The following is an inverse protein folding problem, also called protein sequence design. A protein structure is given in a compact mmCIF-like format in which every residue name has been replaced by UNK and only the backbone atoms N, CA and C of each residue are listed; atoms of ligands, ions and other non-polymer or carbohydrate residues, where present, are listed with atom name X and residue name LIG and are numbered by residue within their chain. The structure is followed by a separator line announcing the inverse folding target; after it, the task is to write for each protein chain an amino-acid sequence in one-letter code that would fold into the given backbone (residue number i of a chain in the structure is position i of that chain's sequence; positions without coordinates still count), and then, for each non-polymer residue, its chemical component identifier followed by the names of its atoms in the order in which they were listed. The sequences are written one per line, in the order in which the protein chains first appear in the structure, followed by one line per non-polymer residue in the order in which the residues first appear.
data_IF_795344302726
#
_entry.id   IF_795344302726
#
_cell.length_a   1.000
_cell.length_b   1.000
_cell.length_c   1.000
_cell.angle_alpha   90.00
_cell.angle_beta   90.00
_cell.angle_gamma   90.00
#
_symmetry.space_group_name_H-M   'P 1'
#
loop_
_entity.id
_entity.type
_entity.pdbx_description
1 polymer ?
#
# COMPACT_ATOMS: atom_id res chain seq x y z
N UNK A 1 8.33 5.52 -15.31
CA UNK A 1 9.37 4.75 -14.30
C UNK A 1 8.02 4.23 -12.81
N UNK A 2 8.26 3.61 -12.61
CA UNK A 2 7.17 3.07 -11.06
C UNK A 2 8.10 3.82 -9.88
N UNK A 3 7.33 4.47 -9.48
CA UNK A 3 8.15 5.51 -8.07
C UNK A 3 8.14 4.23 -6.71
N UNK A 4 8.98 3.96 -6.39
CA UNK A 4 9.38 3.17 -5.22
C UNK A 4 9.34 4.05 -4.23
N UNK A 5 7.83 3.75 -3.58
CA UNK A 5 7.48 4.92 -1.94
C UNK A 5 7.82 3.55 -0.93
N UNK A 6 8.50 3.99 0.23
CA UNK A 6 8.33 3.29 1.92
C UNK A 6 7.58 3.70 2.02
N UNK A 7 6.24 2.49 2.80
CA UNK A 7 5.62 2.66 3.09
C UNK A 7 5.85 1.90 4.77
N UNK A 8 5.83 2.44 5.96
CA UNK A 8 6.23 1.70 6.88
C UNK A 8 7.46 0.83 7.19
N UNK A 9 8.27 1.61 6.34
CA UNK A 9 9.79 0.75 5.95
C UNK A 9 9.91 -0.22 5.25
N UNK A 10 8.88 -0.89 4.37
CA UNK A 10 8.93 -1.53 3.56
C UNK A 10 8.59 -0.87 2.05
N UNK A 11 9.68 -0.91 0.76
CA UNK A 11 9.43 -0.67 0.03
C UNK A 11 8.18 -1.28 -0.78
N UNK A 12 7.01 -0.32 -1.40
CA UNK A 12 6.09 -0.45 -1.87
C UNK A 12 6.05 -0.09 -3.29
N UNK A 13 5.70 -0.70 -4.01
CA UNK A 13 5.69 -0.49 -5.70
C UNK A 13 3.86 -0.04 -6.23
N UNK A 14 4.12 0.83 -7.02
CA UNK A 14 2.68 1.36 -7.52
C UNK A 14 2.63 0.32 -8.37
N UNK A 15 1.23 -0.10 -8.33
CA UNK A 15 0.37 -0.91 -9.27
C UNK A 15 -0.70 -0.07 -9.82
N UNK A 16 -1.17 0.27 -10.21
CA UNK A 16 -2.77 0.77 -11.08
C UNK A 16 -3.38 0.11 -10.39
N UNK A 17 -4.80 0.82 -9.88
CA UNK A 17 -5.53 0.25 -8.83
C UNK A 17 -7.01 -0.64 -10.01
N UNK A 18 -6.67 -0.29 -11.03
CA UNK A 18 -7.37 -1.45 -12.38
C UNK A 18 -6.47 -2.93 -12.63
N UNK A 19 -4.81 -2.51 -12.03
CA UNK A 19 -3.93 -3.77 -12.17
C UNK A 19 -3.69 -4.71 -11.35
N UNK A 20 -4.17 -4.32 -10.22
CA UNK A 20 -4.17 -4.80 -8.50
C UNK A 20 -4.73 -6.44 -8.74
N UNK A 21 -5.74 -7.08 -9.77
CA UNK A 21 -6.36 -8.06 -10.05
C UNK A 21 -5.45 -9.34 -10.36
N UNK A 22 -3.98 -8.69 -11.30
CA UNK A 22 -2.98 -9.65 -11.55
C UNK A 22 -2.07 -10.00 -10.14
N UNK A 23 -1.96 -9.20 -9.01
CA UNK A 23 -1.04 -9.81 -8.05
C UNK A 23 -1.92 -11.07 -6.92
N UNK A 24 -1.43 -12.34 -7.77
CA UNK A 24 -2.09 -13.18 -6.67
C UNK A 24 -1.04 -13.41 -5.48
N UNK A 25 -0.28 -12.61 -5.07
CA UNK A 25 0.62 -13.29 -3.68
C UNK A 25 0.38 -12.62 -2.37
N UNK A 26 0.82 -13.42 -1.31
CA UNK A 26 0.58 -12.76 -0.59
C UNK A 26 1.13 -11.51 0.10
N UNK A 27 0.79 -10.56 0.50
CA UNK A 27 1.82 -9.36 0.28
C UNK A 27 0.97 -8.41 1.61
N UNK A 28 1.73 -7.22 1.71
CA UNK A 28 1.14 -5.82 2.27
C UNK A 28 0.53 -5.17 0.76
N UNK A 29 -0.72 -4.67 1.10
CA UNK A 29 -1.35 -3.65 0.48
C UNK A 29 -1.49 -2.19 0.68
N UNK A 30 -1.75 -1.46 0.20
CA UNK A 30 -2.07 0.33 0.61
C UNK A 30 -2.96 0.46 -0.46
N UNK A 31 -4.24 1.12 -0.13
CA UNK A 31 -4.87 2.52 -0.99
C UNK A 31 -4.17 3.47 -0.66
N UNK A 32 -3.64 4.02 -1.83
CA UNK A 32 -3.00 5.60 -1.56
C UNK A 32 -3.58 6.36 -3.19
N UNK A 33 -3.39 7.19 -2.82
CA UNK A 33 -3.51 8.77 -3.48
C UNK A 33 -2.09 9.06 -3.55
N UNK A 34 -1.66 10.26 -4.46
CA UNK A 34 -1.19 11.07 -5.19
C UNK A 34 -1.51 12.35 -5.15
N UNK A 35 -0.35 12.89 -4.15
CA UNK A 35 -0.94 14.19 -3.74
C UNK A 35 0.38 15.32 -4.66
N UNK A 36 -0.75 16.63 -4.62
CA UNK A 36 -0.04 17.66 -5.34
C UNK A 36 1.78 18.00 -5.44
N UNK A 37 1.77 17.73 -3.96
CA UNK A 37 4.08 17.57 -3.79
C UNK A 37 4.42 16.85 -4.44
N UNK A 38 3.55 15.77 -5.10
CA UNK A 38 4.73 14.46 -5.53
C UNK A 38 4.66 13.67 -4.20
N UNK A 39 3.85 13.68 -3.38
CA UNK A 39 3.73 12.68 -1.87
C UNK A 39 2.56 11.56 -2.12
N UNK A 40 1.88 10.43 -1.36
CA UNK A 40 1.22 9.72 -1.22
C UNK A 40 0.38 10.24 0.14
N UNK A 41 -0.85 9.90 0.01
CA UNK A 41 -1.44 9.85 1.34
C UNK A 41 -1.76 8.41 1.21
N UNK A 42 -1.49 7.98 2.52
CA UNK A 42 -2.25 5.86 2.23
C UNK A 42 -3.46 6.42 2.72
N UNK A 43 -4.21 6.14 2.70
CA UNK A 43 -6.12 5.50 3.09
C UNK A 43 -6.31 4.48 3.46
N UNK A 44 -5.37 3.24 3.04
CA UNK A 44 -6.22 1.83 4.38
C UNK A 44 -4.81 1.24 3.54
N UNK A 45 -4.13 0.58 4.49
CA UNK A 45 -3.11 -0.65 4.84
C UNK A 45 -3.50 -1.97 5.75
N UNK A 46 -2.97 -2.83 4.55
CA UNK A 46 -3.37 -4.02 5.43
C UNK A 46 -2.60 -4.99 4.58
N UNK A 47 -2.77 -6.51 5.85
CA UNK A 47 -1.93 -7.27 5.17
C UNK A 47 -2.78 -8.70 4.15
N UNK A 48 -2.72 -9.26 2.98
CA UNK A 48 -2.94 -9.58 2.11
C UNK A 48 -2.59 -11.15 1.99
N UNK A 49 -3.85 -12.46 2.26
CA UNK A 49 -3.21 -13.86 1.80
C UNK A 49 -2.64 -14.12 0.15
N UNK A 50 -3.77 -12.70 -0.48
CA UNK A 50 -4.42 -12.70 -2.09
C UNK A 50 -4.20 -11.03 -2.33
N UNK A 51 -3.47 -10.57 -2.80
CA UNK A 51 -3.57 -9.28 -3.01
C UNK A 51 -4.92 -8.77 -4.04
N UNK A 52 -5.26 -9.72 -5.00
CA UNK A 52 -6.44 -9.82 -6.10
C UNK A 52 -7.48 -10.32 -5.46
N UNK A 53 -7.68 -10.69 -4.52
CA UNK A 53 -8.97 -11.00 -3.84
C UNK A 53 -9.36 -10.00 -2.89
N UNK A 54 -8.49 -9.47 -2.19
CA UNK A 54 -8.60 -8.70 -1.07
C UNK A 54 -9.34 -7.25 -1.18
N UNK A 55 -8.04 -6.87 -2.16
CA UNK A 55 -7.79 -5.05 -2.55
C UNK A 55 -8.92 -5.16 -4.06
N UNK A 56 -9.88 -4.51 -4.11
CA UNK A 56 -10.33 -4.47 -5.13
C UNK A 56 -12.19 -4.04 -5.10
N UNK A 57 -12.79 -3.57 -5.75
CA UNK A 57 -14.57 -3.12 -5.39
C UNK A 57 -15.32 -3.78 -4.37
N UNK A 58 -14.85 -4.58 -3.99
CA UNK A 58 -15.51 -5.80 -3.10
C UNK A 58 -15.13 -5.62 -1.54
N UNK A 59 -13.67 -4.54 -1.59
CA UNK A 59 -13.24 -4.23 0.05
C UNK A 59 -13.97 -3.16 0.41
N UNK A 60 -14.27 -3.33 1.44
CA UNK A 60 -14.68 -2.46 2.76
C UNK A 60 -14.60 -1.55 2.92
N UNK A 61 -13.56 -0.92 2.50
CA UNK A 61 -12.56 0.68 2.80
C UNK A 61 -12.24 1.40 1.62
N UNK A 62 -13.43 0.42 0.01
CA UNK A 62 -13.05 0.53 -1.14
C UNK A 62 -13.64 2.05 -1.53
N UNK A 63 -14.83 1.79 -1.38
CA UNK A 63 -15.85 2.87 -1.92
C UNK A 63 -15.64 4.34 -1.06
N UNK A 64 -14.99 4.54 0.05
CA UNK A 64 -14.53 4.95 0.82
C UNK A 64 -13.20 5.77 0.56
N UNK A 65 -12.46 4.80 0.54
CA UNK A 65 -11.04 5.78 -0.25
C UNK A 65 -11.31 5.63 -1.49
N UNK A 66 -12.03 5.84 -2.97
CA UNK A 66 -12.56 6.22 -3.95
C UNK A 66 -12.78 7.80 -3.86
N UNK A 67 -14.01 7.84 -2.80
CA UNK A 67 -14.25 9.30 -2.25
C UNK A 67 -13.29 10.25 -1.71
N UNK A 68 -12.29 9.72 -1.10
CA UNK A 68 -10.87 10.87 -0.93
C UNK A 68 -10.05 10.24 -2.03
N UNK A 69 -10.13 10.08 -3.21
CA UNK A 69 -8.86 10.44 -4.45
C UNK A 69 -8.37 9.13 -4.60
N UNK A 70 -8.54 8.11 -4.08
CA UNK A 70 -7.63 6.54 -4.70
C UNK A 70 -7.12 6.76 -6.12
N UNK A 71 -6.08 6.78 -6.04
CA UNK A 71 -5.68 6.53 -7.81
C UNK A 71 -4.48 5.08 -7.92
N UNK A 72 -3.80 4.93 -7.08
CA UNK A 72 -2.94 4.14 -6.67
C UNK A 72 -3.01 3.09 -5.95
N UNK A 73 -2.56 1.67 -6.23
CA UNK A 73 -2.46 0.34 -5.16
C UNK A 73 -0.79 0.53 -4.90
N UNK A 74 -0.49 0.69 -3.40
CA UNK A 74 1.03 0.86 -3.30
C UNK A 74 0.89 -0.69 -2.60
N UNK A 75 2.03 -1.78 -3.50
CA UNK A 75 2.02 -3.57 -2.81
C UNK A 75 3.76 -3.58 -2.57
N UNK A 76 3.68 -4.41 -1.45
CA UNK A 76 5.18 -4.88 -0.73
C UNK A 76 4.27 -7.01 -0.90
N UNK A 77 4.58 -7.87 -2.19
CA UNK A 77 4.94 -8.72 -2.46
C UNK A 77 5.77 -9.78 -1.00
N UNK A 78 5.18 -10.38 0.05
CA UNK A 78 6.21 -11.53 0.84
C UNK A 78 7.00 -12.17 0.27
N UNK A 79 6.86 -12.32 -1.16
CA UNK A 79 8.00 -13.14 -1.77
C UNK A 79 9.17 -12.35 -2.23
N UNK A 80 9.28 -10.93 -1.86
CA UNK A 80 10.28 -10.80 -2.33
C UNK A 80 10.81 -9.92 -0.91
N UNK A 81 11.91 -9.88 -1.04
CA UNK A 81 13.15 -9.51 0.43
C UNK A 81 12.58 -7.59 0.34
N UNK A 82 12.32 -7.16 1.44
CA UNK A 82 12.15 -6.01 2.19
C UNK A 82 13.16 -5.62 1.57
N UNK A 83 13.43 -4.28 0.42
CA UNK A 83 14.38 -3.54 1.08
C UNK A 83 15.21 -3.18 1.66
N UNK A 84 17.23 -2.95 2.07
CA UNK A 84 17.68 -2.25 3.15
C UNK A 84 16.81 -1.31 3.22
N UNK A 85 16.98 -0.81 4.90
CA UNK A 85 16.75 0.15 5.58
C UNK A 85 17.75 1.34 4.67
N UNK A 86 17.42 2.21 4.36
CA UNK A 86 18.34 3.42 3.81
C UNK A 86 18.02 3.54 2.21
N UNK A 87 17.30 2.93 1.55
CA UNK A 87 16.91 2.95 0.10
C UNK A 87 15.56 3.70 0.82
N UNK A 88 15.81 5.39 0.87
CA UNK A 88 14.81 6.46 1.41
C UNK A 88 14.20 6.99 -0.18
N UNK A 89 12.80 6.36 -0.32
CA UNK A 89 11.62 7.57 -1.34
C UNK A 89 12.20 8.80 -1.06
N UNK A 90 11.98 9.85 -1.81
CA UNK A 90 12.09 11.38 -1.61
C UNK A 90 10.87 11.50 -1.55
N UNK A 91 9.81 11.13 -2.28
CA UNK A 91 8.68 11.62 -2.06
C UNK A 91 8.00 11.48 -0.89
N UNK A 92 7.73 12.17 0.10
CA UNK A 92 6.80 12.32 1.43
C UNK A 92 5.52 11.52 1.24
N UNK A 93 5.71 10.66 2.81
CA UNK A 93 4.24 9.70 2.88
C UNK A 93 3.64 10.33 3.68
N UNK A 94 2.24 10.20 3.89
CA UNK A 94 1.96 10.38 4.73
C UNK A 94 0.34 9.63 5.09
N UNK A 95 0.21 9.98 6.49
CA UNK A 95 -1.53 8.64 6.70
C UNK A 95 -2.29 9.61 6.95
N UNK A 96 -3.78 9.42 6.34
CA UNK A 96 -4.76 10.01 6.44
C UNK A 96 -5.39 9.85 7.79
N UNK A 97 -6.31 10.94 8.65
CA UNK A 97 -6.31 10.71 9.65
C UNK A 97 -7.21 9.73 9.82
N UNK A 98 -8.57 8.95 9.56
CA UNK A 98 -9.02 7.71 9.37
C UNK A 98 -8.79 6.66 8.71
N UNK A 99 -7.55 6.55 8.16
CA UNK A 99 -6.56 5.49 7.56
C UNK A 99 -6.84 4.40 8.52
N UNK A 100 -7.20 3.29 8.60
CA UNK A 100 -7.50 2.08 9.36
C UNK A 100 -5.54 1.22 8.74
N UNK A 101 -4.71 1.21 9.41
CA UNK A 101 -3.74 0.46 9.26
C UNK A 101 -3.44 -0.70 9.66
N UNK A 102 -2.79 -1.82 9.17
CA UNK A 102 -2.24 -2.94 9.66
C UNK A 102 -1.38 -2.52 11.31
N UNK A 103 -1.73 -2.62 12.32
CA UNK A 103 -0.68 -2.43 13.45
C UNK A 103 0.13 -4.04 13.46
N UNK A 104 1.49 -3.51 13.22
CA UNK A 104 2.37 -4.44 13.57
C UNK A 104 2.43 -4.80 15.01
N UNK A 105 1.83 -4.81 16.26
CA UNK A 105 1.30 -5.33 17.11
C UNK A 105 1.37 -6.70 16.85
N UNK A 106 1.99 -7.51 16.44
CA UNK A 106 1.84 -8.77 16.21
C UNK A 106 3.30 -9.39 16.15
N UNK A 107 3.81 -10.12 17.45
CA UNK A 107 5.46 -10.65 16.99
C UNK A 107 5.93 -11.77 16.35
N UNK A 108 6.24 -11.33 15.56
CA UNK A 108 7.07 -12.59 14.59
C UNK A 108 8.51 -12.18 14.84
N UNK A 109 8.97 -12.00 15.49
CA UNK A 109 10.67 -12.34 16.03
C UNK A 109 10.82 -12.71 17.60
N UNK A 110 9.92 -13.41 17.31
CA UNK A 110 10.85 -15.29 18.33
C UNK A 110 11.08 -16.27 17.14
#
# INVERSE_FOLDING_TARGET
MTDTIFIDGAADFAVSHHDGRFLRSPGLAALARRDADGGYTVLHRERCEAINRQIGPGHPRWSWALAQGLDTLRVHPLDRPRPKLGTTSRAPVRWHVDALGYDDESPLLQ
#
